data_IF_797989989809
#
_entry.id   IF_797989989809
#
_cell.length_a   1.000
_cell.length_b   1.000
_cell.length_c   1.000
_cell.angle_alpha   90.00
_cell.angle_beta   90.00
_cell.angle_gamma   90.00
#
_symmetry.space_group_name_H-M   'P 1'
#
loop_
_entity.id
_entity.type
_entity.pdbx_description
1 polymer ?
#
# COMPACT_ATOMS: atom_id res chain seq x y z
N UNK A 1 -31.19 73.82 4.62
CA UNK A 1 -31.08 72.80 3.96
C UNK A 1 -29.74 72.49 4.12
N UNK A 2 -28.35 73.12 4.21
CA UNK A 2 -27.48 73.34 4.10
C UNK A 2 -26.81 72.55 5.24
N UNK A 3 -27.13 72.84 6.59
CA UNK A 3 -26.80 72.45 8.23
C UNK A 3 -27.25 71.33 8.36
N UNK A 4 -28.45 70.78 8.00
CA UNK A 4 -29.48 69.43 8.08
C UNK A 4 -28.95 68.37 7.16
N UNK A 5 -28.13 68.68 6.03
CA UNK A 5 -27.74 67.81 5.34
C UNK A 5 -25.35 67.45 5.98
N UNK A 6 -25.30 68.31 6.31
CA UNK A 6 -24.09 68.13 7.14
C UNK A 6 -24.37 67.42 7.77
N UNK A 7 -25.44 67.45 8.94
CA UNK A 7 -25.32 66.77 10.25
C UNK A 7 -26.21 65.27 9.98
N UNK A 8 -26.95 64.79 8.88
CA UNK A 8 -27.27 63.94 8.49
C UNK A 8 -25.74 63.09 7.96
N UNK A 9 -25.30 63.94 6.92
CA UNK A 9 -23.65 63.17 6.71
C UNK A 9 -22.56 62.78 7.34
N UNK A 10 -22.91 63.66 8.50
CA UNK A 10 -21.49 63.26 10.34
C UNK A 10 -22.33 61.98 10.35
N UNK A 11 -23.52 62.06 10.62
CA UNK A 11 -24.12 60.71 11.15
C UNK A 11 -23.97 59.29 10.54
N UNK A 12 -23.89 59.67 8.96
CA UNK A 12 -24.16 58.52 8.40
C UNK A 12 -22.75 58.07 7.99
N UNK A 13 -21.48 59.00 8.44
CA UNK A 13 -19.95 58.68 8.50
C UNK A 13 -20.01 57.97 9.99
N UNK A 14 -20.67 58.24 10.77
CA UNK A 14 -20.21 57.76 12.21
C UNK A 14 -20.90 56.13 12.08
N UNK A 15 -21.84 56.16 11.62
CA UNK A 15 -22.45 54.77 11.94
C UNK A 15 -21.67 53.81 11.02
N UNK A 16 -21.06 54.30 9.98
CA UNK A 16 -20.54 53.54 8.75
C UNK A 16 -18.79 53.03 9.64
N UNK A 17 -18.34 54.27 10.20
CA UNK A 17 -17.04 53.48 10.93
C UNK A 17 -17.02 52.93 12.24
N UNK A 18 -18.82 52.77 13.05
CA UNK A 18 -18.91 51.87 13.96
C UNK A 18 -19.13 50.67 13.60
N UNK A 19 -19.89 50.45 12.22
CA UNK A 19 -20.14 49.24 11.56
C UNK A 19 -18.61 48.84 11.10
N UNK A 20 -17.72 49.09 10.51
CA UNK A 20 -16.71 48.56 9.95
C UNK A 20 -15.71 48.11 10.96
N UNK A 21 -16.01 48.61 12.46
CA UNK A 21 -15.15 48.31 13.51
C UNK A 21 -15.89 47.44 14.27
N UNK A 22 -17.32 47.16 14.58
CA UNK A 22 -17.83 46.07 14.56
C UNK A 22 -17.31 44.58 13.48
N UNK A 23 -17.30 44.79 12.18
CA UNK A 23 -17.36 43.90 10.98
C UNK A 23 -15.43 43.30 11.48
N UNK A 24 -14.59 44.46 11.35
CA UNK A 24 -13.47 43.70 11.52
C UNK A 24 -13.39 42.23 12.84
N UNK A 25 -13.82 43.39 13.86
CA UNK A 25 -14.16 42.56 15.21
C UNK A 25 -14.06 40.81 14.97
N UNK A 26 -15.57 40.97 13.91
CA UNK A 26 -16.12 40.05 13.84
C UNK A 26 -15.71 39.04 13.02
N UNK A 27 -14.92 39.61 11.94
CA UNK A 27 -13.56 39.35 10.96
C UNK A 27 -12.99 37.99 11.71
N UNK A 28 -12.19 39.33 12.64
CA UNK A 28 -10.83 38.61 13.39
C UNK A 28 -11.36 37.50 14.40
N UNK A 29 -12.87 37.40 14.82
CA UNK A 29 -13.67 36.10 15.97
C UNK A 29 -13.72 35.32 14.98
N UNK A 30 -14.20 35.11 14.07
CA UNK A 30 -14.58 34.35 12.71
C UNK A 30 -13.26 33.45 12.48
N UNK A 31 -11.95 34.05 12.07
CA UNK A 31 -10.74 33.70 12.22
C UNK A 31 -10.13 32.99 13.14
N UNK A 32 -10.15 33.21 14.17
CA UNK A 32 -9.97 32.50 15.02
C UNK A 32 -10.79 31.51 15.47
N UNK A 33 -11.99 31.29 15.64
CA UNK A 33 -12.80 30.19 15.74
C UNK A 33 -12.68 29.23 14.63
N UNK A 34 -12.53 29.76 13.12
CA UNK A 34 -11.97 28.65 12.59
C UNK A 34 -10.87 27.70 12.51
N UNK A 35 -9.50 28.88 12.89
CA UNK A 35 -8.21 28.03 13.24
C UNK A 35 -8.41 27.04 14.33
N UNK A 36 -9.25 27.80 15.69
CA UNK A 36 -9.99 26.63 16.23
C UNK A 36 -10.16 25.52 16.46
N UNK A 37 -11.46 25.26 15.63
CA UNK A 37 -11.62 24.31 14.89
C UNK A 37 -10.81 23.22 13.96
N UNK A 38 -10.20 24.01 13.28
CA UNK A 38 -9.29 23.26 12.35
C UNK A 38 -8.20 22.45 13.29
N UNK A 39 -7.62 23.06 14.29
CA UNK A 39 -6.64 22.45 15.27
C UNK A 39 -7.78 21.42 16.28
N UNK A 40 -9.41 21.25 16.50
CA UNK A 40 -9.78 20.12 16.94
C UNK A 40 -10.21 18.97 15.91
N UNK A 41 -10.82 19.41 14.69
CA UNK A 41 -10.50 18.05 13.91
C UNK A 41 -9.23 17.88 13.83
N UNK A 42 -8.18 18.45 13.74
CA UNK A 42 -6.82 17.44 13.17
C UNK A 42 -6.64 16.75 14.80
N UNK A 43 -6.90 17.16 15.46
CA UNK A 43 -6.91 16.42 17.31
C UNK A 43 -7.83 15.16 17.40
N UNK A 44 -8.77 15.38 17.07
CA UNK A 44 -10.00 14.73 16.55
C UNK A 44 -9.05 12.93 15.63
N UNK A 45 -9.03 13.45 14.99
CA UNK A 45 -8.09 12.53 13.69
C UNK A 45 -7.29 12.10 14.28
N UNK A 46 -6.41 12.28 14.83
CA UNK A 46 -5.13 11.98 15.76
C UNK A 46 -5.89 10.37 16.23
N UNK A 47 -6.65 10.89 17.20
CA UNK A 47 -6.82 10.34 18.22
C UNK A 47 -7.83 9.02 17.99
N UNK A 48 -9.18 9.11 16.85
CA UNK A 48 -9.49 8.32 16.45
C UNK A 48 -8.68 7.32 15.53
N UNK A 49 -7.78 7.89 15.01
CA UNK A 49 -6.45 6.75 14.22
C UNK A 49 -6.16 5.55 15.50
N UNK A 50 -5.89 6.66 16.62
CA UNK A 50 -4.76 5.37 17.82
C UNK A 50 -6.14 4.75 17.98
N UNK A 51 -7.04 5.15 18.66
CA UNK A 51 -8.01 4.03 18.96
C UNK A 51 -7.99 2.94 17.84
N UNK A 52 -8.40 3.19 16.74
CA UNK A 52 -8.19 1.68 15.81
C UNK A 52 -7.31 0.98 15.89
N UNK A 53 -6.20 2.08 15.81
CA UNK A 53 -5.03 1.13 15.89
C UNK A 53 -5.04 0.03 17.61
N UNK A 54 -5.00 0.69 18.48
CA UNK A 54 -5.04 -0.03 19.65
C UNK A 54 -6.23 -0.73 19.86
N UNK A 55 -7.51 -0.91 19.13
CA UNK A 55 -8.69 -1.89 19.25
C UNK A 55 -8.09 -2.94 18.20
N UNK A 56 -7.60 -2.69 17.04
CA UNK A 56 -6.59 -3.53 15.82
C UNK A 56 -5.41 -4.62 16.68
N UNK A 57 -4.78 -4.04 17.66
CA UNK A 57 -3.43 -4.43 18.25
C UNK A 57 -4.64 -5.29 19.31
N UNK A 58 -5.23 -5.39 20.15
CA UNK A 58 -5.45 -5.62 21.14
C UNK A 58 -6.86 -7.25 20.56
N UNK A 59 -7.26 -6.86 19.18
CA UNK A 59 -7.67 -7.76 18.58
C UNK A 59 -6.64 -9.35 18.33
N UNK A 60 -5.76 -8.50 17.58
CA UNK A 60 -4.87 -9.31 17.31
C UNK A 60 -3.86 -10.57 18.44
N UNK A 61 -3.87 -9.68 19.25
CA UNK A 61 -3.25 -10.32 21.00
C UNK A 61 -3.92 -11.51 21.46
N UNK A 62 -5.54 -11.21 21.48
CA UNK A 62 -6.90 -12.32 21.51
C UNK A 62 -6.65 -13.10 20.78
N UNK A 63 -6.42 -13.06 19.06
CA UNK A 63 -6.10 -14.33 18.57
C UNK A 63 -5.32 -15.15 18.45
N UNK A 64 -3.83 -14.38 19.40
CA UNK A 64 -2.50 -15.01 19.23
C UNK A 64 -2.56 -16.07 20.40
N UNK A 65 -3.72 -15.23 21.51
CA UNK A 65 -3.42 -16.04 23.14
C UNK A 65 -4.33 -17.16 22.24
N UNK A 66 -5.53 -17.30 21.95
CA UNK A 66 -6.48 -18.55 21.58
C UNK A 66 -6.16 -19.51 20.24
N UNK A 67 -4.86 -19.00 19.67
CA UNK A 67 -3.54 -19.37 18.71
C UNK A 67 -2.75 -20.04 19.85
N UNK A 68 -2.16 -19.71 21.27
CA UNK A 68 -1.15 -20.38 22.10
C UNK A 68 -2.14 -21.45 22.70
N UNK A 69 -3.17 -21.20 22.72
CA UNK A 69 -4.26 -22.17 23.78
C UNK A 69 -4.43 -22.92 23.26
N UNK A 70 -4.76 -23.12 21.98
CA UNK A 70 -4.61 -24.87 20.80
C UNK A 70 -3.52 -25.30 20.86
N UNK A 71 -2.42 -24.69 20.47
CA UNK A 71 -1.32 -25.35 20.18
C UNK A 71 -0.68 -25.36 21.19
N UNK A 72 -0.38 -25.23 22.74
CA UNK A 72 0.06 -25.71 23.61
C UNK A 72 0.04 -27.20 24.04
N UNK A 73 -1.60 -27.46 24.00
CA UNK A 73 -1.72 -29.08 24.17
C UNK A 73 -0.61 -29.49 22.97
N UNK A 74 -0.82 -29.59 22.27
CA UNK A 74 0.07 -29.91 21.19
C UNK A 74 1.82 -30.72 21.13
N UNK A 75 2.33 -29.62 21.95
CA UNK A 75 3.89 -28.98 22.06
C UNK A 75 4.34 -30.65 22.70
N UNK A 76 3.53 -31.27 23.79
CA UNK A 76 4.07 -32.06 24.59
C UNK A 76 3.60 -33.72 23.68
N UNK A 77 3.00 -33.79 22.90
CA UNK A 77 2.63 -34.74 21.49
C UNK A 77 3.82 -34.66 20.25
N UNK A 78 4.02 -33.60 19.73
CA UNK A 78 5.12 -33.44 19.13
C UNK A 78 6.42 -34.22 19.38
N UNK A 79 6.62 -33.98 20.70
CA UNK A 79 8.04 -34.18 21.60
C UNK A 79 7.67 -35.86 21.72
N UNK A 80 6.97 -35.98 22.51
CA UNK A 80 6.67 -37.76 22.10
C UNK A 80 6.45 -38.07 20.97
N UNK A 81 6.24 -37.57 19.93
CA UNK A 81 6.49 -38.14 18.33
C UNK A 81 8.05 -38.14 18.05
N UNK A 82 8.26 -37.29 18.24
CA UNK A 82 9.65 -36.91 17.78
C UNK A 82 10.75 -38.31 18.81
N UNK A 83 10.46 -38.61 19.41
CA UNK A 83 11.45 -39.51 20.92
C UNK A 83 11.21 -40.99 20.39
N UNK A 84 9.45 -41.41 19.67
CA UNK A 84 9.34 -42.38 19.00
C UNK A 84 9.83 -42.39 17.77
N UNK A 85 10.18 -41.40 16.96
CA UNK A 85 10.57 -41.34 15.73
C UNK A 85 12.23 -41.69 15.37
N UNK A 86 13.07 -41.47 17.20
CA UNK A 86 14.10 -41.51 16.68
C UNK A 86 14.36 -43.44 17.57
N UNK A 87 13.37 -43.55 18.21
CA UNK A 87 13.16 -44.98 18.96
C UNK A 87 13.28 -45.80 17.48
N UNK A 88 12.16 -45.26 16.72
CA UNK A 88 11.47 -45.94 15.44
C UNK A 88 12.96 -46.71 14.55
N UNK A 89 13.52 -45.29 14.16
CA UNK A 89 14.99 -45.11 13.42
C UNK A 89 16.22 -45.96 14.26
N UNK A 90 16.10 -45.45 15.43
CA UNK A 90 16.95 -46.60 16.06
C UNK A 90 17.34 -48.01 15.91
N UNK A 91 15.74 -48.79 16.07
CA UNK A 91 15.77 -49.85 16.57
C UNK A 91 15.33 -50.80 14.46
N UNK A 92 15.20 -49.49 13.79
CA UNK A 92 15.27 -50.54 12.11
C UNK A 92 16.80 -50.06 11.51
N UNK A 93 17.39 -48.96 12.15
CA UNK A 93 19.09 -48.96 12.00
C UNK A 93 19.69 -50.22 12.51
N UNK A 94 19.31 -50.55 14.24
CA UNK A 94 19.62 -51.80 14.95
C UNK A 94 19.24 -52.57 13.93
N UNK A 95 17.85 -53.13 13.53
CA UNK A 95 17.32 -54.07 12.62
C UNK A 95 18.10 -54.57 11.07
N UNK A 96 18.30 -53.32 10.96
CA UNK A 96 19.18 -53.19 9.45
C UNK A 96 19.71 -54.16 8.76
N UNK A 97 20.58 -55.18 9.83
CA UNK A 97 21.37 -56.13 9.55
C UNK A 97 20.57 -57.71 9.14
N UNK A 98 19.32 -57.27 10.23
CA UNK A 98 18.61 -58.44 9.95
C UNK A 98 17.81 -58.34 8.10
N UNK A 99 16.90 -57.49 8.39
CA UNK A 99 16.09 -56.86 7.01
C UNK A 99 17.24 -57.16 6.00
N UNK A 100 17.05 -58.02 5.25
CA UNK A 100 17.46 -58.11 4.06
C UNK A 100 17.56 -56.77 2.78
N UNK A 101 18.20 -55.41 3.75
CA UNK A 101 18.56 -54.94 1.96
C UNK A 101 19.64 -55.16 1.26
N UNK A 102 20.08 -56.63 0.86
CA UNK A 102 20.51 -57.14 -0.11
C UNK A 102 19.78 -57.97 -1.03
N UNK A 103 18.64 -57.99 -1.38
CA UNK A 103 17.56 -58.86 -2.22
C UNK A 103 16.37 -58.57 -1.97
N UNK A 104 15.58 -57.67 -2.49
CA UNK A 104 14.01 -58.21 -2.72
C UNK A 104 13.87 -59.18 -2.94
N UNK A 105 13.02 -59.58 -2.29
CA UNK A 105 12.59 -61.14 -2.79
C UNK A 105 11.50 -61.27 -3.79
N UNK A 106 12.37 -61.95 -4.76
CA UNK A 106 11.71 -61.78 -5.88
C UNK A 106 10.97 -63.30 -6.03
N UNK A 107 9.63 -63.57 -5.27
CA UNK A 107 9.23 -64.13 -5.54
C UNK A 107 9.16 -65.63 -6.88
N UNK A 108 9.64 -66.01 -7.35
CA UNK A 108 9.71 -67.17 -8.74
C UNK A 108 11.09 -67.06 -9.46
N UNK A 109 10.98 -67.30 -10.72
CA UNK A 109 12.75 -67.09 -11.45
C UNK A 109 12.73 -65.91 -11.84
N UNK A 110 13.99 -65.37 -11.30
CA UNK A 110 14.64 -63.96 -11.46
C UNK A 110 14.80 -63.51 -12.81
N UNK A 111 14.77 -64.84 -13.83
CA UNK A 111 14.68 -64.22 -14.86
C UNK A 111 13.38 -63.51 -15.49
N UNK A 112 12.60 -63.99 -15.28
CA UNK A 112 11.15 -63.69 -15.90
C UNK A 112 10.60 -62.35 -15.15
N UNK A 113 11.20 -62.39 -13.81
CA UNK A 113 10.76 -60.98 -13.28
C UNK A 113 11.65 -59.72 -13.67
N UNK A 114 13.05 -59.96 -13.76
CA UNK A 114 13.94 -58.87 -14.90
C UNK A 114 13.26 -58.96 -16.42
N UNK A 115 13.06 -59.94 -17.19
CA UNK A 115 12.24 -59.67 -17.99
C UNK A 115 11.09 -59.02 -18.08
N UNK A 116 9.97 -58.90 -17.12
CA UNK A 116 8.37 -58.18 -16.82
C UNK A 116 9.16 -56.69 -16.53
N UNK A 117 10.05 -56.38 -15.48
CA UNK A 117 10.51 -55.37 -15.31
C UNK A 117 11.06 -54.60 -16.58
N UNK A 118 11.29 -55.51 -17.08
CA UNK A 118 12.14 -54.68 -18.43
C UNK A 118 11.12 -54.27 -19.42
N UNK A 119 9.99 -54.99 -19.41
CA UNK A 119 8.52 -54.71 -20.41
C UNK A 119 8.11 -53.63 -19.86
N UNK A 120 7.63 -53.81 -18.34
CA UNK A 120 7.28 -52.51 -17.93
C UNK A 120 7.81 -51.06 -17.95
N UNK A 121 9.12 -51.06 -17.81
CA UNK A 121 10.07 -49.93 -17.99
C UNK A 121 10.16 -49.18 -19.41
N UNK A 122 9.86 -49.98 -20.37
CA UNK A 122 9.73 -49.72 -21.77
C UNK A 122 8.48 -48.91 -21.59
N UNK A 123 7.85 -49.73 -21.38
CA UNK A 123 6.18 -49.42 -21.39
C UNK A 123 6.18 -47.74 -20.49
N UNK A 124 6.70 -47.80 -19.64
CA UNK A 124 6.51 -46.25 -18.67
C UNK A 124 7.97 -45.31 -19.53
N UNK A 125 8.77 -45.36 -20.36
CA UNK A 125 9.36 -44.49 -21.12
C UNK A 125 8.71 -43.99 -22.40
N UNK A 126 8.33 -45.26 -22.92
CA UNK A 126 7.04 -44.63 -24.01
C UNK A 126 6.00 -43.83 -23.51
N UNK A 127 5.43 -43.86 -22.26
CA UNK A 127 4.28 -43.35 -21.92
C UNK A 127 4.81 -41.86 -21.10
N UNK A 128 6.20 -42.00 -20.99
CA UNK A 128 7.38 -41.00 -20.87
C UNK A 128 7.17 -39.46 -21.61
N UNK A 129 7.82 -40.41 -22.71
CA UNK A 129 7.66 -39.74 -23.86
C UNK A 129 6.71 -39.11 -24.40
N UNK A 130 5.21 -39.73 -24.33
CA UNK A 130 4.15 -39.25 -24.69
C UNK A 130 3.45 -38.15 -23.85
N UNK A 131 3.82 -38.13 -22.32
CA UNK A 131 3.40 -36.91 -21.25
C UNK A 131 4.19 -36.09 -21.36
N UNK A 132 5.60 -36.09 -21.19
CA UNK A 132 6.67 -35.23 -21.05
C UNK A 132 6.12 -34.30 -22.83
N UNK A 133 5.06 -33.39 -22.17
CA UNK A 133 5.32 -31.87 -23.52
C UNK A 133 6.61 -32.10 -24.09
N UNK A 134 6.68 -32.10 -25.45
CA UNK A 134 7.74 -31.60 -26.53
C UNK A 134 7.83 -29.95 -25.94
N UNK A 135 9.16 -29.76 -25.07
CA UNK A 135 9.29 -28.43 -24.53
C UNK A 135 10.23 -27.51 -25.28
N UNK A 136 10.01 -28.07 -26.17
CA UNK A 136 10.45 -27.03 -27.80
C UNK A 136 10.39 -26.31 -28.50
N UNK A 137 9.38 -25.32 -28.11
CA UNK A 137 9.00 -24.36 -29.07
C UNK A 137 7.76 -23.44 -28.50
N UNK A 138 7.30 -23.69 -27.74
CA UNK A 138 6.50 -22.55 -26.90
C UNK A 138 6.94 -21.85 -26.06
N UNK A 139 7.86 -22.44 -24.85
CA UNK A 139 8.37 -21.46 -23.94
C UNK A 139 9.19 -20.34 -24.37
N UNK A 140 9.91 -20.42 -25.67
CA UNK A 140 10.30 -19.70 -26.00
C UNK A 140 10.00 -18.78 -27.07
N UNK A 141 9.08 -18.77 -27.61
CA UNK A 141 8.07 -17.35 -27.91
C UNK A 141 6.87 -16.84 -26.76
N UNK A 142 6.55 -17.69 -25.93
CA UNK A 142 6.46 -16.90 -24.26
C UNK A 142 7.58 -15.89 -23.70
N UNK A 143 8.65 -16.30 -23.89
CA UNK A 143 9.80 -15.80 -23.02
C UNK A 143 10.15 -14.80 -24.26
N UNK A 144 10.13 -14.46 -25.04
CA UNK A 144 9.65 -13.57 -26.24
C UNK A 144 8.90 -12.61 -25.67
N UNK A 145 7.53 -13.30 -25.84
CA UNK A 145 6.80 -12.17 -25.78
C UNK A 145 6.19 -11.58 -24.34
N UNK A 146 7.18 -12.46 -23.21
CA UNK A 146 7.24 -11.47 -22.03
C UNK A 146 8.36 -10.49 -21.59
N UNK A 147 9.31 -10.59 -22.49
CA UNK A 147 9.81 -9.41 -22.92
C UNK A 147 9.89 -7.96 -23.39
N UNK A 148 9.19 -8.49 -24.49
CA UNK A 148 8.03 -7.49 -25.48
C UNK A 148 7.46 -6.87 -24.35
N UNK A 149 6.56 -7.60 -23.73
CA UNK A 149 5.62 -6.95 -22.53
C UNK A 149 6.69 -5.79 -21.80
N UNK A 150 7.50 -6.23 -21.49
CA UNK A 150 8.46 -5.66 -20.25
C UNK A 150 8.91 -4.33 -21.51
N UNK A 151 9.32 -4.29 -22.04
CA UNK A 151 10.52 -3.21 -23.11
C UNK A 151 8.58 -2.25 -23.06
N UNK A 152 7.65 -2.98 -23.17
CA UNK A 152 6.49 -1.52 -23.36
C UNK A 152 6.00 -1.09 -22.44
N UNK A 153 6.04 -1.94 -20.86
CA UNK A 153 5.73 -1.34 -19.95
C UNK A 153 6.71 -0.06 -19.36
N UNK A 154 7.91 -0.18 -19.40
CA UNK A 154 9.17 0.46 -19.43
C UNK A 154 8.77 1.64 -20.04
N UNK A 155 8.44 1.68 -21.39
CA UNK A 155 8.57 2.82 -22.26
C UNK A 155 7.39 3.55 -21.85
N UNK A 156 6.28 2.85 -21.48
CA UNK A 156 4.82 3.53 -20.77
C UNK A 156 4.92 4.01 -19.54
N UNK A 157 6.09 3.67 -18.63
CA UNK A 157 5.93 4.78 -17.12
C UNK A 157 7.23 5.98 -17.50
N UNK A 158 8.34 5.45 -18.65
CA UNK A 158 8.80 7.01 -18.99
C UNK A 158 7.77 7.60 -19.31
N UNK A 159 7.09 7.96 -20.14
CA UNK A 159 6.12 8.67 -20.65
C UNK A 159 4.95 9.21 -19.93
N UNK A 160 4.61 8.48 -18.78
CA UNK A 160 3.94 8.58 -17.33
C UNK A 160 4.36 9.53 -16.89
N UNK A 161 5.64 9.21 -15.89
CA UNK A 161 6.83 10.39 -15.53
C UNK A 161 6.51 11.66 -16.19
N UNK A 162 7.18 11.54 -17.45
CA UNK A 162 7.50 12.73 -18.60
C UNK A 162 5.74 13.69 -18.45
N UNK A 163 4.70 12.84 -18.88
CA UNK A 163 3.48 13.62 -18.79
C UNK A 163 3.33 14.68 -17.42
N UNK A 164 3.33 13.21 -16.43
CA UNK A 164 3.06 13.72 -15.11
C UNK A 164 3.89 15.20 -14.61
N UNK A 165 5.04 15.33 -15.15
CA UNK A 165 6.03 16.76 -14.84
C UNK A 165 5.74 17.67 -15.97
N UNK A 166 5.20 17.97 -16.95
CA UNK A 166 4.67 18.52 -18.18
C UNK A 166 3.31 18.86 -17.52
N UNK A 167 2.10 18.28 -17.14
CA UNK A 167 1.23 18.23 -16.15
C UNK A 167 1.49 19.42 -14.65
N UNK A 168 2.59 19.13 -14.65
CA UNK A 168 3.09 19.77 -13.08
C UNK A 168 3.04 20.87 -13.62
N UNK A 169 4.32 21.41 -14.28
CA UNK A 169 5.01 22.40 -14.92
C UNK A 169 3.83 23.18 -15.01
N UNK A 170 2.72 22.81 -16.23
CA UNK A 170 1.68 24.17 -16.79
C UNK A 170 1.00 23.72 -15.63
N UNK A 171 0.36 22.99 -14.20
CA UNK A 171 -0.01 23.90 -13.59
C UNK A 171 0.59 24.81 -12.78
N UNK A 172 2.00 25.18 -12.66
CA UNK A 172 2.91 25.94 -12.28
C UNK A 172 2.48 27.11 -12.30
N UNK A 173 2.72 27.47 -13.96
CA UNK A 173 2.87 28.43 -14.72
C UNK A 173 1.05 28.99 -14.49
N UNK A 174 0.50 27.92 -14.33
CA UNK A 174 -1.44 28.90 -14.54
C UNK A 174 -1.48 29.25 -12.58
N UNK A 175 -0.96 28.66 -11.93
CA UNK A 175 -1.00 29.33 -10.70
C UNK A 175 -0.35 30.68 -10.86
N UNK A 176 1.07 30.93 -11.08
CA UNK A 176 1.58 31.72 -11.25
C UNK A 176 1.29 33.29 -11.92
N UNK A 177 0.53 32.76 -13.73
CA UNK A 177 -0.06 33.80 -13.86
C UNK A 177 -1.37 34.06 -13.13
N UNK A 178 -2.37 33.00 -12.90
CA UNK A 178 -3.24 33.91 -11.87
C UNK A 178 -3.42 34.70 -10.89
N UNK A 179 -1.89 34.55 -9.96
CA UNK A 179 -1.73 35.11 -9.01
C UNK A 179 -1.11 36.64 -9.13
N UNK A 180 -0.12 36.42 -10.73
CA UNK A 180 -0.17 37.56 -11.50
C UNK A 180 -0.94 38.23 -11.74
N UNK A 181 -1.96 37.95 -12.03
CA UNK A 181 -3.25 38.89 -12.91
C UNK A 181 -3.86 38.91 -11.51
N UNK A 182 -4.17 38.28 -10.06
CA UNK A 182 -5.16 38.64 -9.45
C UNK A 182 -4.07 40.18 -8.71
N UNK A 183 -2.97 39.85 -8.74
CA UNK A 183 -2.25 41.04 -8.03
C UNK A 183 -2.11 42.51 -8.82
N UNK A 184 -1.89 42.15 -10.21
CA UNK A 184 -2.62 43.54 -11.22
C UNK A 184 -3.50 44.18 -10.92
N UNK A 185 -4.92 43.19 -10.33
CA UNK A 185 -6.35 44.06 -10.45
C UNK A 185 -5.90 44.69 -9.21
N UNK A 186 -5.64 43.94 -8.25
CA UNK A 186 -5.75 44.29 -6.68
C UNK A 186 -4.46 45.88 -6.82
N UNK A 187 -3.54 46.00 -7.27
CA UNK A 187 -2.18 47.34 -7.76
C UNK A 187 -3.24 47.62 -8.59
N UNK A 188 -4.34 47.69 -9.68
CA UNK A 188 -5.05 48.65 -9.93
C UNK A 188 -6.03 49.66 -9.15
N UNK A 189 -6.56 48.46 -8.35
CA UNK A 189 -7.48 49.19 -7.54
C UNK A 189 -7.48 50.05 -6.55
N UNK A 190 -6.59 50.01 -5.87
CA UNK A 190 -6.10 50.38 -4.51
C UNK A 190 -4.64 51.14 -4.52
N UNK A 191 -3.80 50.96 -5.75
CA UNK A 191 -2.48 51.78 -5.52
C UNK A 191 -1.42 51.41 -5.33
N UNK A 192 -0.44 51.42 -6.17
CA UNK A 192 0.82 50.65 -6.36
C UNK A 192 1.55 50.68 -5.07
N UNK A 193 1.33 52.32 -4.58
CA UNK A 193 2.20 52.65 -3.24
C UNK A 193 1.35 52.44 -1.88
N UNK A 194 -0.21 51.64 -2.37
CA UNK A 194 -0.83 51.33 -1.11
C UNK A 194 -0.36 49.66 -0.56
N UNK A 195 -0.44 49.31 -2.08
CA UNK A 195 -0.23 47.45 -2.36
C UNK A 195 1.35 47.21 -1.49
N UNK A 196 2.27 48.00 -2.21
CA UNK A 196 3.69 47.92 -1.95
C UNK A 196 4.00 47.73 -0.07
N UNK A 197 3.34 48.57 0.74
CA UNK A 197 3.05 48.19 1.76
C UNK A 197 2.63 46.70 2.28
N UNK A 198 1.64 46.35 1.58
CA UNK A 198 1.21 44.69 2.03
C UNK A 198 2.12 43.61 1.39
N UNK A 199 2.98 43.82 0.54
CA UNK A 199 3.91 42.97 0.05
C UNK A 199 5.15 42.93 0.64
N UNK A 200 5.73 44.11 0.85
CA UNK A 200 6.84 44.46 2.14
C UNK A 200 7.06 44.45 3.40
N UNK A 201 6.01 44.97 4.33
CA UNK A 201 6.29 45.19 5.11
C UNK A 201 5.66 44.03 5.96
#
# INVERSE_FOLDING_TARGET
IESETLLLTYLRLKVEKNVAKLEEKAEKNLIMLCKEKQRQQEKLLKLKHEILLQEREQRLNEALDEQIEVLTPLVPVCEQLKEQYKSFAAALDANRHELPIKNIHIEGDKQTFLDELGKQLAITQELLTEVTPRYSGDGAKVLSALKELKEVAQKLDKELQRSFREVQNLSFEVCKEVSLHNQGVCEEKHGLDVVKRWYFD
#
